data_IF_523062158101
#
_entry.id   IF_523062158101
#
_cell.length_a   1.000
_cell.length_b   1.000
_cell.length_c   1.000
_cell.angle_alpha   90.00
_cell.angle_beta   90.00
_cell.angle_gamma   90.00
#
_symmetry.space_group_name_H-M   'P 1'
#
loop_
_entity.id
_entity.type
_entity.pdbx_description
1 polymer ?
#
# COMPACT_ATOMS: atom_id res chain seq x y z
N UNK A 1 21.82 -15.86 14.11
CA UNK A 1 21.31 -17.43 13.95
C UNK A 1 19.97 -18.10 13.77
N UNK A 2 19.75 -18.48 12.49
CA UNK A 2 18.69 -19.14 12.85
C UNK A 2 18.45 -20.56 13.75
N UNK A 3 17.02 -20.52 14.32
CA UNK A 3 16.73 -21.70 15.26
C UNK A 3 16.95 -22.88 14.81
N UNK A 4 17.44 -23.38 14.00
CA UNK A 4 18.37 -24.76 12.96
C UNK A 4 19.75 -24.52 13.35
N UNK A 5 20.56 -23.92 13.54
CA UNK A 5 22.24 -23.35 14.12
C UNK A 5 22.05 -23.22 15.59
N UNK A 6 21.01 -22.75 16.26
CA UNK A 6 21.57 -23.21 17.76
C UNK A 6 20.78 -24.62 18.37
N UNK A 7 19.87 -25.29 17.28
CA UNK A 7 19.58 -26.57 17.90
C UNK A 7 20.54 -27.54 17.43
N UNK A 8 21.19 -27.49 16.04
CA UNK A 8 22.32 -28.05 16.09
C UNK A 8 23.49 -28.04 16.87
N UNK A 9 23.99 -26.76 16.90
CA UNK A 9 25.38 -26.55 18.25
C UNK A 9 25.30 -27.17 19.31
N UNK A 10 23.47 -27.29 20.12
CA UNK A 10 23.11 -28.10 21.36
C UNK A 10 22.92 -29.66 21.01
N UNK A 11 22.99 -29.95 20.15
CA UNK A 11 22.93 -31.50 19.79
C UNK A 11 23.88 -32.27 19.64
N UNK A 12 25.11 -31.50 18.99
CA UNK A 12 26.69 -32.43 18.49
C UNK A 12 26.93 -33.10 19.60
N UNK A 13 27.07 -32.58 20.96
CA UNK A 13 27.74 -33.66 21.80
C UNK A 13 27.17 -35.42 22.30
N UNK A 14 25.84 -35.52 21.21
CA UNK A 14 25.48 -36.83 21.99
C UNK A 14 24.90 -37.66 20.77
N UNK A 15 25.95 -37.30 19.47
CA UNK A 15 25.54 -38.44 18.81
C UNK A 15 26.07 -39.88 18.67
N UNK A 16 25.70 -40.73 19.34
CA UNK A 16 24.74 -41.88 18.88
C UNK A 16 24.06 -42.53 17.83
N UNK A 17 24.05 -43.12 17.40
CA UNK A 17 23.10 -43.50 16.15
C UNK A 17 21.55 -43.51 16.51
N UNK A 18 21.01 -43.43 17.49
CA UNK A 18 19.89 -43.08 18.29
C UNK A 18 19.93 -41.62 17.85
N UNK A 19 21.02 -40.81 18.28
CA UNK A 19 20.31 -38.95 18.56
C UNK A 19 20.72 -38.83 16.82
N UNK A 20 21.62 -39.48 16.02
CA UNK A 20 21.37 -38.66 14.25
C UNK A 20 19.56 -39.40 13.79
N UNK A 21 18.97 -39.88 14.53
CA UNK A 21 17.63 -40.71 13.75
C UNK A 21 16.66 -39.64 14.73
N UNK A 22 16.99 -39.33 15.87
CA UNK A 22 16.01 -38.08 16.23
C UNK A 22 16.32 -36.78 15.92
N UNK A 23 17.42 -36.37 15.34
CA UNK A 23 17.32 -35.18 14.54
C UNK A 23 17.22 -35.43 13.47
N UNK A 24 16.97 -36.69 12.51
CA UNK A 24 16.46 -36.62 11.43
C UNK A 24 14.47 -36.47 11.35
N UNK A 25 14.31 -37.51 12.46
CA UNK A 25 13.39 -37.24 12.68
C UNK A 25 12.55 -36.14 12.98
N UNK A 26 13.12 -35.26 13.65
CA UNK A 26 12.84 -33.48 14.22
C UNK A 26 12.70 -32.91 12.95
N UNK A 27 13.89 -33.13 11.79
CA UNK A 27 14.29 -32.49 11.00
C UNK A 27 12.91 -32.76 9.71
N UNK A 28 12.99 -33.82 9.24
CA UNK A 28 11.86 -34.49 8.53
C UNK A 28 10.13 -33.52 9.24
N UNK A 29 10.03 -33.56 10.59
CA UNK A 29 8.93 -32.81 11.27
C UNK A 29 9.00 -31.45 10.94
N UNK A 30 10.04 -30.95 11.13
CA UNK A 30 10.26 -29.53 11.03
C UNK A 30 9.93 -28.88 9.20
N UNK A 31 10.73 -30.08 8.20
CA UNK A 31 10.49 -29.73 6.76
C UNK A 31 9.26 -29.88 6.26
N UNK A 32 8.14 -31.25 6.50
CA UNK A 32 6.79 -31.44 6.96
C UNK A 32 5.92 -30.09 7.73
N UNK A 33 6.00 -29.78 8.38
CA UNK A 33 5.67 -28.72 8.98
C UNK A 33 6.01 -27.32 8.07
N UNK A 34 6.66 -27.00 7.70
CA UNK A 34 7.31 -26.39 7.08
C UNK A 34 6.35 -25.69 6.08
N UNK A 35 4.84 -25.08 6.44
CA UNK A 35 4.10 -24.62 5.09
C UNK A 35 5.04 -23.52 4.22
N UNK A 36 5.26 -23.74 3.12
CA UNK A 36 5.44 -22.71 2.03
C UNK A 36 5.07 -21.90 2.29
N UNK A 37 5.31 -20.66 2.49
CA UNK A 37 4.69 -19.10 2.13
C UNK A 37 4.59 -18.96 0.53
N UNK A 38 2.73 -19.43 0.84
CA UNK A 38 2.11 -19.40 -0.62
C UNK A 38 1.99 -17.90 -0.86
N UNK A 39 1.73 -17.74 -2.36
CA UNK A 39 1.50 -15.97 -2.45
C UNK A 39 -0.02 -16.81 -3.36
N UNK A 40 -0.95 -16.22 -3.23
CA UNK A 40 -2.31 -16.79 -3.44
C UNK A 40 -3.04 -15.48 -5.09
N UNK A 41 -2.44 -14.60 -5.10
CA UNK A 41 -2.97 -13.53 -6.37
C UNK A 41 -2.22 -14.07 -7.59
N UNK A 42 -3.24 -14.27 -8.79
CA UNK A 42 -2.73 -14.50 -9.92
C UNK A 42 -2.99 -13.34 -11.08
N UNK A 43 -1.85 -13.31 -12.24
CA UNK A 43 -2.45 -12.16 -13.03
C UNK A 43 -3.13 -12.34 -13.92
N UNK A 44 -3.53 -13.68 -14.24
CA UNK A 44 -4.04 -13.69 -15.21
C UNK A 44 -5.28 -14.42 -15.47
N UNK A 45 -5.31 -15.28 -13.83
CA UNK A 45 -6.85 -15.96 -13.31
C UNK A 45 -7.30 -15.05 -12.76
N UNK A 46 -9.15 -15.38 -12.72
CA UNK A 46 -9.34 -14.82 -11.40
C UNK A 46 -10.08 -15.62 -10.17
N UNK A 47 -9.89 -15.00 -9.37
CA UNK A 47 -9.87 -15.77 -8.07
C UNK A 47 -10.38 -14.87 -6.85
N UNK A 48 -12.04 -16.06 -6.39
CA UNK A 48 -12.93 -15.93 -5.71
C UNK A 48 -11.79 -15.28 -3.92
N UNK A 49 -12.30 -14.54 -3.26
CA UNK A 49 -12.15 -14.49 -1.47
C UNK A 49 -13.46 -13.90 -0.65
N UNK A 50 -13.76 -14.53 -0.01
CA UNK A 50 -14.60 -13.84 1.13
C UNK A 50 -14.62 -13.48 2.14
N UNK A 51 -15.48 -12.03 2.02
CA UNK A 51 -15.68 -11.02 2.85
C UNK A 51 -15.96 -11.91 4.47
N UNK A 52 -15.21 -11.59 5.42
CA UNK A 52 -14.66 -12.11 6.64
C UNK A 52 -15.11 -10.95 7.93
N UNK A 53 -14.89 -9.58 7.23
CA UNK A 53 -15.12 -8.71 8.32
C UNK A 53 -15.59 -7.61 7.53
N UNK A 54 -16.23 -6.69 8.20
CA UNK A 54 -16.77 -5.60 7.92
C UNK A 54 -16.40 -4.02 8.33
N UNK A 55 -15.87 -3.23 8.58
CA UNK A 55 -15.30 -2.17 9.65
C UNK A 55 -15.98 -0.90 8.80
N UNK A 56 -16.87 -0.03 9.66
CA UNK A 56 -17.08 1.32 8.88
C UNK A 56 -16.48 2.34 9.67
N UNK A 57 -15.81 3.17 8.62
CA UNK A 57 -14.05 3.89 9.50
C UNK A 57 -15.51 5.19 9.23
N UNK A 58 -16.38 5.36 8.66
CA UNK A 58 -16.76 7.12 8.33
C UNK A 58 -18.42 6.67 7.34
N UNK A 59 -19.43 7.67 6.96
CA UNK A 59 -20.35 7.67 6.63
C UNK A 59 -20.20 7.27 5.30
N UNK A 60 -19.67 7.45 4.80
CA UNK A 60 -18.87 6.87 3.14
C UNK A 60 -18.19 5.96 3.24
N UNK A 61 -16.98 5.30 4.39
CA UNK A 61 -15.84 4.25 3.93
C UNK A 61 -16.06 3.11 5.16
N UNK A 62 -15.55 2.21 4.27
CA UNK A 62 -15.64 1.16 5.31
C UNK A 62 -14.49 0.35 4.62
N UNK A 63 -13.47 -0.41 5.98
CA UNK A 63 -12.82 -1.62 5.46
C UNK A 63 -12.96 -2.39 5.61
N UNK A 64 -12.84 -3.40 4.37
CA UNK A 64 -13.25 -5.03 3.97
C UNK A 64 -12.28 -6.11 4.07
N UNK A 65 -12.67 -6.63 5.03
CA UNK A 65 -11.71 -7.80 4.76
C UNK A 65 -11.78 -8.76 4.35
N UNK A 66 -10.66 -9.79 3.34
CA UNK A 66 -11.32 -10.44 2.89
C UNK A 66 -10.02 -11.88 3.20
N UNK A 67 -10.99 -13.04 3.63
CA UNK A 67 -9.97 -13.80 3.58
C UNK A 67 -9.33 -14.98 2.34
N UNK A 68 -7.83 -15.07 2.90
CA UNK A 68 -7.17 -16.09 1.77
C UNK A 68 -7.46 -17.53 1.84
N UNK A 69 -6.77 -18.02 1.21
CA UNK A 69 -7.61 -19.76 1.49
C UNK A 69 -7.04 -20.11 2.74
N UNK A 70 -5.94 -19.98 2.91
CA UNK A 70 -5.02 -20.38 4.19
C UNK A 70 -4.81 -19.11 5.19
N UNK A 71 -5.16 -19.29 6.60
CA UNK A 71 -4.01 -18.31 7.37
C UNK A 71 -2.58 -18.10 7.17
N UNK A 72 -2.10 -18.90 6.57
CA UNK A 72 -0.11 -18.66 6.63
C UNK A 72 -0.34 -18.27 4.72
N UNK A 73 -1.42 -18.29 4.40
CA UNK A 73 -1.09 -17.57 3.03
C UNK A 73 -1.09 -16.08 3.03
N UNK A 74 0.08 -15.38 2.24
CA UNK A 74 0.55 -13.92 2.09
C UNK A 74 -0.38 -13.86 0.68
N UNK A 75 -0.83 -12.60 0.06
CA UNK A 75 -1.83 -12.18 -0.64
C UNK A 75 -0.96 -12.07 -2.05
N UNK A 76 0.26 -11.67 -1.97
CA UNK A 76 1.60 -12.13 -3.06
C UNK A 76 1.93 -10.74 -3.50
N UNK A 77 1.09 -9.77 -2.88
CA UNK A 77 1.03 -8.32 -3.79
C UNK A 77 2.08 -7.71 -3.76
N UNK A 78 3.19 -6.95 -4.52
CA UNK A 78 4.20 -6.15 -5.01
C UNK A 78 4.19 -4.97 -4.31
N UNK A 79 5.03 -4.08 -3.20
CA UNK A 79 4.76 -2.63 -3.18
C UNK A 79 4.44 -1.99 -4.09
N UNK A 80 3.47 -0.96 -3.87
CA UNK A 80 2.98 -0.05 -5.03
C UNK A 80 2.44 -0.61 -6.33
N UNK A 81 1.80 -1.88 -6.37
CA UNK A 81 0.96 -2.91 -7.21
C UNK A 81 0.08 -2.78 -6.68
N UNK A 82 -1.65 -3.08 -7.59
CA UNK A 82 -2.69 -3.24 -7.04
C UNK A 82 -3.14 -4.44 -7.49
N UNK A 83 -4.78 -4.69 -7.16
CA UNK A 83 -5.42 -6.01 -7.65
C UNK A 83 -6.80 -5.13 -8.54
N UNK A 84 -7.30 -5.86 -9.69
CA UNK A 84 -8.58 -5.36 -9.80
C UNK A 84 -9.61 -6.65 -8.99
N UNK A 85 -10.49 -5.92 -8.90
CA UNK A 85 -11.86 -5.92 -8.80
C UNK A 85 -13.03 -6.64 -9.79
N UNK A 86 -13.84 -7.28 -9.79
CA UNK A 86 -14.67 -7.26 -10.59
C UNK A 86 -15.75 -7.97 -9.93
N UNK A 87 -17.19 -7.36 -10.96
CA UNK A 87 -18.34 -7.65 -10.43
C UNK A 87 -19.14 -7.83 -11.66
N UNK A 88 -20.16 -8.31 -11.69
CA UNK A 88 -21.61 -8.37 -12.19
C UNK A 88 -22.59 -7.25 -12.56
N UNK A 89 -22.83 -6.03 -13.34
CA UNK A 89 -23.83 -5.19 -12.66
C UNK A 89 -24.64 -5.25 -14.12
N UNK A 90 -25.48 -5.14 -14.03
CA UNK A 90 -26.59 -5.33 -15.24
C UNK A 90 -26.30 -5.99 -16.04
N UNK A 91 -25.87 -6.71 -15.69
CA UNK A 91 -25.62 -8.26 -16.57
C UNK A 91 -24.02 -7.87 -17.40
N UNK A 92 -23.21 -7.03 -17.19
CA UNK A 92 -21.91 -6.68 -17.60
C UNK A 92 -20.60 -6.63 -16.50
N UNK A 93 -19.87 -7.67 -17.22
CA UNK A 93 -18.80 -7.54 -15.88
C UNK A 93 -17.75 -5.94 -15.95
N UNK A 94 -17.76 -5.41 -15.03
CA UNK A 94 -17.56 -4.29 -14.40
C UNK A 94 -16.12 -4.73 -13.24
N UNK A 95 -14.59 -3.83 -14.03
CA UNK A 95 -13.76 -3.91 -13.15
C UNK A 95 -13.27 -2.59 -13.06
N UNK A 96 -12.62 -2.68 -11.58
CA UNK A 96 -11.86 -1.12 -11.17
C UNK A 96 -10.61 -1.83 -10.43
N UNK A 97 -9.74 -1.49 -10.22
CA UNK A 97 -8.66 -1.20 -9.56
C UNK A 97 -8.60 -1.26 -8.18
N UNK A 98 -7.97 -1.53 -7.25
CA UNK A 98 -7.77 -1.36 -5.70
C UNK A 98 -6.80 -2.05 -5.41
N UNK A 99 -5.98 -0.70 -4.05
CA UNK A 99 -4.31 -0.84 -3.55
C UNK A 99 -4.97 -1.73 -2.17
N UNK A 100 -4.78 -2.67 -1.78
CA UNK A 100 -5.08 -3.86 -0.28
C UNK A 100 -4.36 -2.02 0.35
N UNK A 101 -4.60 -2.54 1.70
CA UNK A 101 -3.93 -1.48 2.78
C UNK A 101 -3.00 -2.65 3.52
N UNK A 102 -2.99 -3.72 3.45
CA UNK A 102 -2.76 -5.11 4.63
C UNK A 102 -0.87 -5.50 3.60
N UNK A 103 0.00 -5.79 3.79
CA UNK A 103 1.04 -6.05 3.43
C UNK A 103 1.49 -7.78 3.34
N UNK A 104 2.04 -8.44 2.61
CA UNK A 104 2.22 -9.96 2.39
C UNK A 104 2.74 -10.59 4.13
N UNK A 105 3.15 -9.82 4.58
CA UNK A 105 3.72 -10.10 6.54
C UNK A 105 2.48 -10.36 7.43
N UNK A 106 1.15 -9.71 6.83
CA UNK A 106 -0.65 -9.72 7.62
C UNK A 106 -0.88 -11.02 6.67
N UNK A 107 -0.40 -12.26 6.93
CA UNK A 107 -1.17 -13.28 6.68
C UNK A 107 -2.48 -13.80 7.07
N UNK A 108 -2.90 -14.69 5.88
CA UNK A 108 -4.52 -15.56 6.18
C UNK A 108 -5.43 -14.02 5.59
N UNK A 109 -5.35 -12.80 5.26
CA UNK A 109 -6.62 -12.16 4.78
C UNK A 109 -5.42 -10.81 3.95
N UNK A 110 -6.49 -9.83 3.11
CA UNK A 110 -6.20 -8.78 2.73
C UNK A 110 -7.71 -7.79 3.19
N UNK A 111 -7.21 -6.39 3.39
CA UNK A 111 -7.75 -5.61 3.80
C UNK A 111 -7.84 -4.54 2.28
N UNK A 112 -8.88 -3.90 1.92
CA UNK A 112 -9.71 -2.77 1.01
C UNK A 112 -10.65 -1.55 1.74
N UNK A 113 -9.41 -0.58 2.00
CA UNK A 113 -10.38 0.46 2.25
C UNK A 113 -11.09 0.96 1.69
N UNK A 114 -12.62 0.98 1.23
CA UNK A 114 -13.38 1.54 -0.17
C UNK A 114 -14.11 2.74 0.34
N UNK A 115 -13.92 3.86 -0.39
CA UNK A 115 -15.01 4.75 -0.48
C UNK A 115 -15.78 4.53 -1.31
N UNK A 116 -17.81 4.61 -0.47
CA UNK A 116 -18.53 4.11 -1.37
C UNK A 116 -19.30 5.69 -2.25
N UNK A 117 -19.34 5.49 -3.55
CA UNK A 117 -19.84 6.34 -4.07
C UNK A 117 -21.23 6.12 -4.56
N UNK A 118 -22.32 6.99 -4.18
CA UNK A 118 -24.04 6.29 -4.73
C UNK A 118 -23.82 6.06 -6.44
N UNK A 119 -23.45 6.82 -7.24
CA UNK A 119 -23.38 6.38 -8.80
C UNK A 119 -22.22 5.61 -9.11
N UNK A 120 -21.41 5.28 -8.03
CA UNK A 120 -20.34 4.17 -8.04
C UNK A 120 -20.84 2.98 -8.13
N UNK A 121 -20.10 2.03 -9.33
CA UNK A 121 -20.48 0.62 -9.18
C UNK A 121 -20.01 -0.04 -8.48
N UNK A 122 -18.15 -0.74 -8.67
CA UNK A 122 -17.89 -1.80 -7.21
C UNK A 122 -17.76 -1.16 -6.27
N UNK A 123 -17.52 0.14 -5.76
CA UNK A 123 -17.75 0.75 -4.44
C UNK A 123 -18.81 0.73 -4.17
N UNK A 124 -20.27 0.71 -4.65
CA UNK A 124 -21.65 0.09 -4.10
C UNK A 124 -21.74 -1.07 -4.45
N UNK A 125 -21.13 -1.65 -4.84
CA UNK A 125 -21.31 -2.94 -5.19
C UNK A 125 -20.52 -3.74 -4.03
N UNK A 126 -19.25 -3.48 -3.35
CA UNK A 126 -18.89 -3.43 -2.40
C UNK A 126 -19.42 -3.71 -0.89
N UNK A 127 -20.06 -1.99 -1.08
CA UNK A 127 -21.11 -1.65 0.13
C UNK A 127 -22.18 -2.28 0.68
N UNK A 128 -22.42 -2.88 -0.33
CA UNK A 128 -23.70 -4.03 -0.46
C UNK A 128 -23.54 -5.70 -0.20
N UNK A 129 -21.93 -5.60 -0.11
CA UNK A 129 -21.73 -6.95 0.61
C UNK A 129 -22.14 -7.67 1.92
N UNK A 130 -21.70 -8.67 1.93
CA UNK A 130 -22.63 -9.31 3.58
C UNK A 130 -21.55 -10.30 3.63
N UNK A 131 -20.74 -10.46 4.77
CA UNK A 131 -20.23 -11.21 5.20
C UNK A 131 -20.58 -12.57 4.99
N UNK A 132 -19.84 -13.54 4.84
CA UNK A 132 -19.81 -14.69 3.75
C UNK A 132 -19.84 -14.82 2.42
N UNK A 133 -20.36 -13.66 1.57
CA UNK A 133 -20.27 -13.39 0.18
C UNK A 133 -18.54 -13.42 -0.48
N UNK A 134 -18.76 -13.82 -1.48
CA UNK A 134 -17.37 -13.21 -2.12
C UNK A 134 -16.90 -12.48 -2.78
N UNK A 135 -15.69 -11.66 -3.30
CA UNK A 135 -15.76 -11.00 -4.94
C UNK A 135 -14.35 -11.44 -5.51
N UNK A 136 -14.49 -11.53 -6.58
CA UNK A 136 -13.98 -11.72 -7.98
C UNK A 136 -12.23 -10.95 -8.23
N UNK A 137 -11.10 -11.50 -7.87
CA UNK A 137 -9.84 -10.10 -7.70
C UNK A 137 -8.63 -11.10 -8.94
N UNK A 138 -8.25 -10.10 -9.58
CA UNK A 138 -7.41 -10.89 -10.16
C UNK A 138 -5.47 -10.05 -10.01
N UNK A 139 -4.46 -10.27 -10.33
CA UNK A 139 -3.34 -9.30 -9.60
C UNK A 139 -2.40 -10.51 -9.29
N UNK A 140 -0.93 -9.16 -9.14
CA UNK A 140 -0.92 -8.13 -9.04
C UNK A 140 -0.78 -7.58 -10.44
N UNK A 141 -1.69 -6.11 -10.40
CA UNK A 141 -1.44 -4.94 -11.44
C UNK A 141 -0.74 -3.92 -11.49
N UNK A 142 0.24 -2.97 -12.31
CA UNK A 142 0.33 -1.96 -11.75
C UNK A 142 2.22 -1.94 -12.35
N UNK A 143 2.80 -1.25 -12.85
CA UNK A 143 4.24 -1.05 -12.88
C UNK A 143 5.24 -0.28 -11.54
N UNK A 144 4.61 0.68 -11.18
CA UNK A 144 5.51 0.13 -9.36
C UNK A 144 5.73 -0.70 -8.59
N UNK A 145 7.36 -0.93 -7.99
CA UNK A 145 7.18 -1.79 -7.27
C UNK A 145 8.21 -1.08 -6.56
N UNK A 146 7.84 -0.79 -5.20
CA UNK A 146 8.51 -0.49 -4.37
C UNK A 146 10.02 -1.16 -3.92
N UNK A 147 11.56 -0.92 -4.17
CA UNK A 147 12.18 -1.51 -2.80
C UNK A 147 12.49 -0.27 -2.06
N UNK A 148 13.77 -0.79 -0.96
CA UNK A 148 13.97 -0.10 0.20
C UNK A 148 15.61 0.67 -1.03
N UNK A 149 15.58 2.28 -0.05
CA UNK A 149 16.54 2.97 -0.80
C UNK A 149 16.48 3.06 -2.05
N UNK A 150 14.98 3.27 -3.13
CA UNK A 150 14.80 3.52 -4.59
C UNK A 150 15.09 4.88 -5.16
N UNK A 151 15.26 5.93 -3.74
CA UNK A 151 14.92 6.72 -3.65
C UNK A 151 15.52 7.55 -2.74
N UNK A 152 16.19 8.40 -2.36
CA UNK A 152 16.23 9.70 -1.35
C UNK A 152 15.39 10.06 -0.53
N UNK A 153 14.22 10.36 -1.62
CA UNK A 153 13.33 11.35 -0.74
C UNK A 153 12.33 10.43 -1.60
N UNK A 154 10.65 10.38 -1.28
CA UNK A 154 9.27 10.30 -1.87
C UNK A 154 8.83 11.23 -1.79
N UNK A 155 8.46 12.17 -2.60
CA UNK A 155 6.99 13.40 -2.64
C UNK A 155 5.98 12.71 -2.89
N UNK A 156 4.67 12.22 -1.80
CA UNK A 156 3.78 11.62 -2.20
C UNK A 156 2.49 12.85 -1.61
N UNK A 157 1.68 12.82 -3.18
CA UNK A 157 0.69 13.76 -3.64
C UNK A 157 -0.82 12.16 -3.27
N UNK A 158 -1.60 12.89 -2.83
CA UNK A 158 -3.13 11.48 -2.54
C UNK A 158 -4.37 12.70 -2.44
N UNK A 159 -4.76 12.23 -3.18
CA UNK A 159 -6.57 12.73 -3.14
C UNK A 159 -7.31 11.89 -2.55
N UNK A 160 -8.35 11.71 -1.59
CA UNK A 160 -9.17 10.74 -0.78
C UNK A 160 -8.75 9.07 -1.09
N UNK A 161 -9.29 8.63 -1.72
CA UNK A 161 -9.01 7.05 -2.15
C UNK A 161 -7.32 6.61 -2.28
N UNK A 162 -7.00 8.35 -3.21
CA UNK A 162 -5.78 8.00 -3.71
C UNK A 162 -4.48 7.48 -2.69
N UNK A 163 -4.84 7.96 -1.58
CA UNK A 163 -3.99 7.43 -0.11
C UNK A 163 -3.53 5.89 -0.03
N UNK A 164 -4.39 4.96 -0.12
CA UNK A 164 -4.38 3.42 -0.81
C UNK A 164 -3.00 3.28 -0.96
N UNK A 165 -2.53 3.38 -2.26
CA UNK A 165 -0.92 2.73 -2.91
C UNK A 165 0.20 3.81 -2.23
N UNK A 166 -0.44 5.33 -1.60
CA UNK A 166 0.55 6.07 -0.67
C UNK A 166 1.26 4.99 0.36
N UNK A 167 0.08 4.34 1.16
CA UNK A 167 -0.22 4.25 2.34
C UNK A 167 0.93 2.77 2.35
N UNK A 168 0.43 2.27 1.19
CA UNK A 168 1.24 0.73 0.92
C UNK A 168 3.11 0.68 1.26
N UNK A 169 3.20 1.77 0.53
CA UNK A 169 5.00 2.42 0.37
C UNK A 169 5.33 3.11 1.65
N UNK A 170 4.40 3.73 2.29
CA UNK A 170 4.65 3.92 3.41
C UNK A 170 4.87 3.77 4.61
N UNK A 171 4.03 2.25 4.88
CA UNK A 171 3.75 1.25 5.80
C UNK A 171 5.08 0.70 5.06
N UNK A 172 5.65 -0.34 4.18
CA UNK A 172 6.49 -0.72 4.11
C UNK A 172 7.93 -0.43 4.53
N UNK A 173 8.05 1.33 4.48
CA UNK A 173 9.59 1.86 4.44
C UNK A 173 9.57 1.78 5.77
N UNK A 174 8.70 2.56 6.57
CA UNK A 174 8.92 2.80 8.09
C UNK A 174 8.60 1.45 8.78
N UNK A 175 8.45 0.20 8.39
CA UNK A 175 8.45 -1.03 9.03
C UNK A 175 9.94 -1.81 8.62
N UNK A 176 10.48 -1.16 7.67
CA UNK A 176 11.84 -1.71 7.77
C UNK A 176 12.82 -0.84 8.49
N UNK A 177 13.55 -1.21 9.17
CA UNK A 177 14.61 -0.23 9.86
C UNK A 177 15.68 -0.03 9.16
N UNK A 178 15.84 -0.83 8.20
CA UNK A 178 17.29 -0.93 6.92
C UNK A 178 16.85 0.48 5.91
N UNK A 179 15.25 0.85 5.77
CA UNK A 179 15.02 1.70 5.10
C UNK A 179 15.67 3.39 5.03
N UNK A 180 15.67 4.04 4.07
CA UNK A 180 16.18 5.43 4.52
C UNK A 180 15.83 6.03 3.81
N UNK A 181 15.22 5.93 3.04
CA UNK A 181 14.12 6.82 2.67
C UNK A 181 13.07 7.90 2.93
N UNK A 182 13.35 8.91 2.71
CA UNK A 182 12.83 9.53 3.01
C UNK A 182 11.11 10.21 2.36
N UNK A 183 10.49 10.52 3.50
CA UNK A 183 8.62 10.65 2.54
C UNK A 183 8.44 11.66 3.73
N UNK A 184 7.65 12.40 1.73
CA UNK A 184 7.22 13.71 2.20
C UNK A 184 5.24 13.01 1.67
N UNK A 185 4.07 13.60 2.31
CA UNK A 185 2.75 13.06 1.48
C UNK A 185 1.95 14.43 2.14
N UNK A 186 1.52 15.13 1.41
CA UNK A 186 0.50 15.44 1.01
C UNK A 186 -0.88 15.04 0.70
N UNK A 187 -2.04 14.65 1.97
CA UNK A 187 -2.75 14.17 1.50
C UNK A 187 -3.65 15.44 1.77
N UNK A 188 -4.80 15.25 0.15
CA UNK A 188 -5.80 16.29 0.28
C UNK A 188 -7.22 15.60 0.48
N UNK A 189 -8.08 16.06 0.96
CA UNK A 189 -9.76 15.91 0.94
C UNK A 189 -10.62 16.86 1.17
N UNK A 190 -11.77 16.58 1.29
CA UNK A 190 -12.57 18.14 1.42
C UNK A 190 -13.03 18.50 3.04
N UNK A 191 -13.49 17.42 3.61
CA UNK A 191 -13.40 17.86 5.32
C UNK A 191 -12.34 16.82 5.97
N UNK A 192 -12.40 17.01 7.02
CA UNK A 192 -11.82 16.32 8.02
C UNK A 192 -11.89 14.43 8.46
N UNK A 193 -13.35 14.50 8.34
CA UNK A 193 -14.08 13.11 8.17
C UNK A 193 -13.93 12.31 7.05
N UNK A 194 -13.27 13.18 6.05
CA UNK A 194 -12.77 12.23 4.73
C UNK A 194 -11.57 11.88 4.82
N UNK A 195 -10.54 12.18 5.97
CA UNK A 195 -9.40 11.46 5.81
C UNK A 195 -8.78 10.26 6.51
N UNK A 196 -8.94 9.57 5.17
CA UNK A 196 -8.71 7.69 5.43
C UNK A 196 -7.38 7.43 5.87
N UNK A 197 -7.73 6.55 7.07
CA UNK A 197 -6.38 5.93 7.75
C UNK A 197 -5.57 7.31 8.47
N UNK A 198 -6.41 8.64 8.82
CA UNK A 198 -5.46 9.47 9.56
C UNK A 198 -5.21 8.67 10.83
N UNK A 199 -5.36 8.06 11.36
CA UNK A 199 -4.59 7.23 12.79
C UNK A 199 -3.37 6.44 12.79
N UNK A 200 -3.51 5.62 11.41
CA UNK A 200 -2.71 4.34 11.02
C UNK A 200 -1.37 5.76 10.35
N UNK A 201 -1.76 6.70 9.61
CA UNK A 201 -0.77 7.61 8.82
C UNK A 201 0.17 8.29 9.98
N UNK A 202 -0.57 8.66 11.03
CA UNK A 202 -0.48 9.54 12.29
C UNK A 202 0.51 8.91 12.98
N UNK A 203 0.36 7.33 13.46
CA UNK A 203 1.34 6.58 13.86
C UNK A 203 2.39 6.15 13.65
N UNK A 204 2.36 6.01 11.89
CA UNK A 204 3.31 5.68 11.03
C UNK A 204 4.62 7.01 11.09
N UNK A 205 3.89 8.06 10.93
CA UNK A 205 4.85 9.02 11.40
C UNK A 205 5.68 9.22 12.47
N UNK A 206 4.60 9.10 13.75
CA UNK A 206 5.43 9.42 14.90
C UNK A 206 6.38 7.82 14.86
N UNK A 207 6.08 7.02 14.40
CA UNK A 207 7.15 5.70 14.33
C UNK A 207 8.63 5.89 13.43
N UNK A 208 8.51 6.78 12.43
CA UNK A 208 9.58 6.65 11.46
C UNK A 208 10.74 7.70 11.90
N UNK A 209 11.04 8.07 12.49
CA UNK A 209 12.17 8.60 13.24
C UNK A 209 12.59 9.74 12.15
N UNK A 210 11.40 10.81 12.22
CA UNK A 210 11.61 12.03 11.24
C UNK A 210 11.41 11.58 10.63
N UNK A 211 11.60 10.72 9.34
CA UNK A 211 11.73 9.93 7.96
C UNK A 211 10.21 10.17 6.91
N UNK A 212 9.28 10.02 7.93
CA UNK A 212 8.41 10.31 7.16
C UNK A 212 7.27 12.06 7.88
N UNK A 213 6.86 12.64 7.00
CA UNK A 213 6.23 13.92 7.59
C UNK A 213 4.94 13.58 6.63
N UNK A 214 3.52 14.36 7.01
CA UNK A 214 2.70 14.39 6.74
C UNK A 214 2.07 15.80 6.78
N UNK A 215 1.62 16.38 5.52
CA UNK A 215 0.72 17.53 5.77
C UNK A 215 -0.75 17.06 5.07
N UNK A 216 -1.82 17.56 6.21
CA UNK A 216 -3.07 17.03 5.43
C UNK A 216 -3.57 18.80 4.83
N UNK A 217 -4.38 18.72 3.84
CA UNK A 217 -4.98 19.77 3.38
C UNK A 217 -6.36 19.61 3.07
N UNK A 218 -7.45 20.27 3.83
CA UNK A 218 -8.79 20.50 3.38
C UNK A 218 -9.02 21.53 2.69
N UNK A 219 -10.04 21.35 1.75
CA UNK A 219 -11.07 22.12 1.92
C UNK A 219 -12.08 23.21 2.29
N UNK A 220 -12.53 22.26 3.04
CA UNK A 220 -13.62 22.76 4.06
C UNK A 220 -12.91 22.36 5.73
N UNK A 221 -11.83 23.13 5.83
CA UNK A 221 -11.74 22.79 7.52
C UNK A 221 -12.44 22.96 8.74
N UNK A 222 -12.48 22.19 10.13
CA UNK A 222 -13.16 23.07 10.69
C UNK A 222 -12.27 23.73 11.86
N UNK A 223 -13.03 24.65 12.37
CA UNK A 223 -12.40 25.68 13.29
C UNK A 223 -11.23 25.21 14.19
N UNK A 224 -9.58 25.99 13.92
CA UNK A 224 -8.84 25.52 14.80
C UNK A 224 -8.15 24.70 13.92
N UNK A 225 -8.05 24.56 12.20
CA UNK A 225 -7.53 23.66 11.56
C UNK A 225 -6.04 24.05 11.66
N UNK A 226 -4.82 23.52 11.75
CA UNK A 226 -3.80 23.98 11.68
C UNK A 226 -2.53 23.45 10.02
N UNK A 227 -3.17 22.80 9.36
CA UNK A 227 -3.11 21.71 8.00
C UNK A 227 -3.30 22.94 7.11
N UNK A 228 -2.93 22.41 5.75
CA UNK A 228 -3.80 23.26 4.38
C UNK A 228 -4.98 23.71 4.32
N UNK A 229 -4.99 24.70 4.02
CA UNK A 229 -6.57 24.42 3.25
C UNK A 229 -6.59 25.36 2.16
N UNK A 230 -7.94 24.63 1.47
CA UNK A 230 -9.02 25.07 0.05
C UNK A 230 -7.56 23.61 -1.18
N UNK A 231 -7.62 23.96 -1.98
CA UNK A 231 -6.75 22.99 -2.84
C UNK A 231 -5.03 22.93 -2.69
N UNK A 232 -4.47 21.94 -2.94
CA UNK A 232 -2.76 21.93 -2.72
C UNK A 232 -2.77 22.90 -3.98
N UNK A 233 -1.34 23.74 -3.01
CA UNK A 233 -0.93 24.74 -4.23
C UNK A 233 0.69 24.42 -4.67
N UNK A 234 1.30 25.59 -5.44
CA UNK A 234 2.43 25.38 -5.84
C UNK A 234 3.75 25.35 -4.35
N UNK A 235 3.07 25.61 -3.59
CA UNK A 235 4.50 26.20 -2.62
C UNK A 235 3.55 25.28 -1.12
N UNK A 236 2.86 24.72 -1.47
CA UNK A 236 2.75 23.20 -0.37
C UNK A 236 3.68 22.44 -0.88
N UNK A 237 3.45 21.99 -2.46
CA UNK A 237 4.40 20.91 -2.83
C UNK A 237 6.00 21.73 -2.53
N UNK A 238 6.44 22.42 -2.75
CA UNK A 238 7.63 23.20 -2.84
C UNK A 238 8.21 23.24 -1.42
N UNK A 239 7.71 22.90 -0.27
CA UNK A 239 7.85 22.31 1.26
C UNK A 239 7.69 21.70 1.42
N UNK A 240 6.84 21.01 0.75
CA UNK A 240 7.44 19.08 0.89
C UNK A 240 8.48 18.20 0.18
N UNK A 241 8.96 19.12 -0.74
CA UNK A 241 10.75 19.22 -1.48
C UNK A 241 11.47 19.11 -0.68
N UNK A 242 12.59 18.54 -0.72
CA UNK A 242 13.84 18.37 0.06
C UNK A 242 14.52 19.39 -0.58
N UNK A 243 15.85 20.40 0.48
CA UNK A 243 16.35 21.48 -0.03
C UNK A 243 17.54 21.19 -1.64
N UNK A 244 17.49 19.80 -1.58
CA UNK A 244 18.47 19.09 -2.58
C UNK A 244 17.66 19.04 -3.95
N UNK A 245 18.12 20.10 -5.26
CA UNK A 245 17.35 20.33 -6.38
C UNK A 245 16.53 19.02 -6.78
N UNK A 246 15.64 19.57 -8.24
CA UNK A 246 14.56 18.90 -9.08
C UNK A 246 15.77 17.20 -8.85
N UNK A 247 14.78 16.26 -8.58
CA UNK A 247 15.40 15.41 -9.04
C UNK A 247 15.77 14.26 -10.10
N UNK A 248 16.13 13.01 -10.07
CA UNK A 248 17.02 11.98 -11.21
C UNK A 248 16.35 11.30 -11.90
N UNK A 249 16.27 10.74 -12.92
CA UNK A 249 15.45 10.18 -13.74
C UNK A 249 16.02 8.72 -13.54
N UNK A 250 17.38 8.19 -12.73
CA UNK A 250 17.91 7.66 -11.94
C UNK A 250 17.82 6.66 -10.69
N UNK A 251 17.40 5.60 -10.70
CA UNK A 251 16.99 4.73 -9.50
C UNK A 251 18.27 5.37 -8.32
N UNK A 252 18.03 5.35 -6.75
CA UNK A 252 18.72 5.89 -5.83
C UNK A 252 19.36 7.28 -6.05
N UNK A 253 19.09 8.13 -7.52
CA UNK A 253 19.81 9.37 -7.59
C UNK A 253 18.14 10.44 -7.76
N UNK A 254 18.41 11.74 -6.52
CA UNK A 254 17.34 12.86 -6.50
C UNK A 254 15.53 11.60 -6.21
N UNK A 255 14.96 12.85 -5.89
CA UNK A 255 13.68 12.49 -5.19
C UNK A 255 12.44 12.56 -6.58
N UNK A 256 12.06 11.13 -6.01
CA UNK A 256 10.63 11.25 -6.89
C UNK A 256 9.47 11.51 -6.45
N UNK A 257 8.27 12.08 -7.32
CA UNK A 257 7.30 12.75 -7.03
C UNK A 257 6.02 11.63 -7.30
N UNK A 258 5.38 11.11 -6.64
CA UNK A 258 4.43 10.11 -6.47
C UNK A 258 2.99 10.54 -6.26
N UNK A 259 1.75 10.90 -7.52
CA UNK A 259 0.60 11.04 -6.95
C UNK A 259 -0.49 10.10 -7.59
N UNK A 260 -1.50 10.41 -6.73
CA UNK A 260 -2.98 9.25 -7.21
C UNK A 260 -3.91 9.98 -6.63
N UNK A 261 -5.25 10.25 -6.95
CA UNK A 261 -6.54 10.99 -7.09
C UNK A 261 -7.11 11.19 -8.19
N UNK A 262 -8.16 12.16 -7.92
CA UNK A 262 -9.74 12.84 -9.09
C UNK A 262 -8.81 13.40 -10.11
N UNK A 263 -9.14 12.84 -11.25
CA UNK A 263 -8.38 13.90 -12.50
C UNK A 263 -8.11 15.16 -12.54
N UNK A 264 -9.30 15.61 -11.91
CA UNK A 264 -9.25 17.66 -11.48
C UNK A 264 -7.69 17.90 -10.39
N UNK A 265 -7.72 17.22 -9.61
CA UNK A 265 -6.35 17.32 -8.68
C UNK A 265 -5.34 16.74 -9.35
N UNK A 266 -5.11 15.16 -10.42
CA UNK A 266 -3.71 15.16 -10.86
C UNK A 266 -3.48 16.04 -12.11
N UNK A 267 -4.83 16.96 -12.39
CA UNK A 267 -3.99 18.04 -13.49
C UNK A 267 -3.34 18.84 -13.19
N UNK A 268 -4.23 19.93 -12.04
CA UNK A 268 -3.48 20.98 -11.22
C UNK A 268 -2.09 20.83 -10.64
N UNK A 269 -1.84 19.39 -10.32
CA UNK A 269 -0.45 18.74 -10.10
C UNK A 269 0.98 18.61 -10.78
N UNK A 270 0.23 18.74 -12.45
CA UNK A 270 1.14 18.45 -13.49
C UNK A 270 1.74 19.75 -13.23
N UNK A 271 0.10 20.67 -13.50
CA UNK A 271 0.68 21.78 -13.58
C UNK A 271 1.61 22.96 -12.57
N UNK A 272 1.75 22.32 -11.64
CA UNK A 272 2.33 22.89 -9.88
C UNK A 272 3.93 22.67 -10.45
N UNK A 273 4.12 21.17 -10.30
CA UNK A 273 5.12 20.38 -11.29
C UNK A 273 5.88 21.02 -11.73
N UNK A 274 5.46 21.17 -13.38
CA UNK A 274 6.20 21.84 -14.37
C UNK A 274 6.57 23.27 -14.04
N UNK A 275 5.75 24.00 -13.22
CA UNK A 275 6.54 25.32 -12.55
C UNK A 275 7.96 25.13 -11.89
N UNK A 276 7.85 24.31 -11.08
CA UNK A 276 8.80 23.65 -10.63
C UNK A 276 10.21 23.04 -11.04
N UNK A 277 9.46 23.12 -12.48
CA UNK A 277 10.80 22.17 -13.13
C UNK A 277 11.14 20.50 -13.41
N UNK A 278 9.93 19.93 -13.18
CA UNK A 278 9.56 18.47 -12.95
C UNK A 278 9.35 18.48 -14.95
N UNK A 279 9.59 17.16 -15.29
CA UNK A 279 9.05 16.74 -16.59
C UNK A 279 7.43 16.09 -16.03
N UNK A 280 6.97 16.44 -17.49
CA UNK A 280 5.61 16.26 -17.01
C UNK A 280 5.53 14.99 -17.26
N UNK A 281 4.82 14.02 -16.69
CA UNK A 281 4.37 12.40 -16.57
C UNK A 281 3.86 11.84 -17.50
N UNK A 282 4.05 10.87 -18.32
CA UNK A 282 3.76 9.20 -19.19
C UNK A 282 2.17 10.26 -18.84
N UNK A 283 1.65 9.35 -20.59
CA UNK A 283 0.14 9.11 -20.49
C UNK A 283 0.13 7.77 -19.74
N UNK A 284 1.14 6.74 -19.26
CA UNK A 284 1.35 5.86 -18.57
C UNK A 284 2.50 5.81 -17.98
N UNK A 285 2.81 5.95 -16.85
CA UNK A 285 4.12 6.18 -15.95
C UNK A 285 4.54 4.91 -16.16
N UNK A 286 6.29 5.09 -16.07
CA UNK A 286 7.13 3.74 -15.84
C UNK A 286 7.94 3.94 -14.73
N UNK A 287 8.88 2.87 -14.10
CA UNK A 287 9.17 3.18 -12.67
C UNK A 287 10.44 3.49 -12.52
N UNK A 288 11.29 4.43 -13.97
CA UNK A 288 12.14 5.49 -14.13
C UNK A 288 11.68 6.99 -14.06
N UNK A 289 10.36 6.90 -14.32
CA UNK A 289 9.71 8.40 -13.87
C UNK A 289 9.82 8.76 -13.39
N UNK A 290 10.36 10.52 -12.92
CA UNK A 290 10.42 10.89 -11.54
C UNK A 290 9.30 11.57 -11.15
N UNK A 291 7.93 11.78 -12.09
CA UNK A 291 6.87 11.53 -11.86
C UNK A 291 5.98 10.38 -11.95
N UNK A 292 5.32 9.93 -11.33
CA UNK A 292 4.54 8.82 -11.09
C UNK A 292 3.24 8.66 -11.21
N UNK A 293 2.47 8.67 -12.00
CA UNK A 293 0.73 8.39 -11.49
C UNK A 293 0.62 7.12 -11.57
N UNK A 294 0.26 6.83 -10.00
CA UNK A 294 -0.69 5.31 -9.78
C UNK A 294 -2.21 5.35 -11.02
#
# INVERSE_FOLDING_TARGET
MSTIEVLTQKLAPHAGFLGGLVVAAILGLVILFQEKDRKVLDPVEWRSFKLVDKDHLSHNTALYRFALPRASDSLGLPIGQHISVAAEINGKQVVRSYTPTTLDDEKGHFDLVVKTYEKGNISRYLSLLTIGQEVKVKGPKGKFVYTPDMAPHLVMIAGGTGITPMYQIIKSSVKNPRDQTKLSLIYANVQEDDILLKKEIDELQAKSNGRFDVKYVLNNPPEGWTGGVGFVTKEMIEEAMPPSGVGSPNHGEGHKVLMCGPPPMINAMKGHLAQIGYPAPRSVSKLEDQVFLF
#
